data_IF_178452428349
#
_entry.id   IF_178452428349
#
_cell.length_a   1.000
_cell.length_b   1.000
_cell.length_c   1.000
_cell.angle_alpha   90.00
_cell.angle_beta   90.00
_cell.angle_gamma   90.00
#
_symmetry.space_group_name_H-M   'P 1'
#
loop_
_entity.id
_entity.type
_entity.pdbx_description
1 polymer ?
#
# COMPACT_ATOMS: atom_id res chain seq x y z
N UNK A 1 -0.22 15.35 19.33
CA UNK A 1 -0.69 14.49 18.32
C UNK A 1 -0.43 13.23 18.81
N UNK A 2 -1.21 12.63 18.76
CA UNK A 2 -1.05 11.17 19.10
C UNK A 2 -0.98 10.45 17.98
N UNK A 3 -0.03 9.58 17.18
CA UNK A 3 0.33 8.45 16.59
C UNK A 3 -1.00 7.64 16.53
N UNK A 4 -1.67 7.48 15.46
CA UNK A 4 -2.49 6.19 15.19
C UNK A 4 -2.44 5.48 14.10
N UNK A 5 -1.14 4.91 13.98
CA UNK A 5 -0.74 4.07 12.89
C UNK A 5 0.55 3.34 13.76
N UNK A 6 0.32 2.42 13.21
CA UNK A 6 1.82 1.46 13.24
C UNK A 6 2.07 1.30 11.85
N UNK A 7 3.35 1.38 11.55
CA UNK A 7 4.27 1.53 9.93
C UNK A 7 4.54 0.13 9.75
N UNK A 8 4.42 -0.47 8.89
CA UNK A 8 4.84 -1.70 8.16
C UNK A 8 4.46 -2.81 9.20
N UNK A 9 4.98 -3.49 10.25
CA UNK A 9 3.85 -4.46 11.09
C UNK A 9 5.36 -5.43 11.08
N UNK A 10 4.81 -6.04 12.09
CA UNK A 10 5.88 -7.26 12.14
C UNK A 10 4.63 -8.72 12.95
N UNK A 11 4.74 -9.76 12.99
CA UNK A 11 3.93 -11.23 13.35
C UNK A 11 3.33 -10.45 14.50
N UNK A 12 2.19 -10.06 15.13
CA UNK A 12 2.21 -9.95 16.39
C UNK A 12 1.50 -11.16 17.31
N UNK A 13 1.81 -10.52 18.74
CA UNK A 13 1.06 -11.61 19.53
C UNK A 13 -0.35 -10.81 19.78
N UNK A 14 -1.25 -11.99 20.62
CA UNK A 14 -2.29 -11.65 21.57
C UNK A 14 -2.52 -10.20 22.10
N UNK A 15 -1.46 -9.58 22.75
CA UNK A 15 -0.77 -8.69 23.36
C UNK A 15 -1.14 -7.06 22.39
N UNK A 16 -0.49 -7.55 21.32
CA UNK A 16 -0.56 -6.53 20.56
C UNK A 16 -1.70 -5.97 19.56
N UNK A 17 -2.25 -7.23 19.56
CA UNK A 17 -3.81 -7.14 19.01
C UNK A 17 -4.77 -6.73 19.88
N UNK A 18 -4.54 -6.81 20.62
CA UNK A 18 -5.39 -5.95 22.10
C UNK A 18 -5.02 -4.50 22.17
N UNK A 19 -3.83 -4.39 22.04
CA UNK A 19 -3.30 -2.45 22.25
C UNK A 19 -3.47 -2.09 21.00
N UNK A 20 -3.60 -2.84 19.78
CA UNK A 20 -4.12 -1.93 18.43
C UNK A 20 -5.96 -1.49 18.48
N UNK A 21 -6.61 -2.23 19.21
CA UNK A 21 -8.33 -2.29 19.48
C UNK A 21 -8.50 -1.22 20.15
N UNK A 22 -7.53 -1.44 21.56
CA UNK A 22 -7.77 -0.58 22.80
C UNK A 22 -7.52 1.17 22.38
N UNK A 23 -6.90 1.20 21.56
CA UNK A 23 -6.01 2.99 20.77
C UNK A 23 -6.66 2.74 19.74
N UNK A 24 -7.88 2.27 19.38
CA UNK A 24 -8.20 2.34 17.75
C UNK A 24 -7.29 2.29 16.88
N UNK A 25 -6.10 2.24 16.82
CA UNK A 25 -4.62 2.11 15.91
C UNK A 25 -4.80 1.78 14.83
N UNK A 26 -4.79 2.18 13.44
CA UNK A 26 -4.25 1.80 12.29
C UNK A 26 -2.74 0.74 12.32
N UNK A 27 -3.17 -0.14 11.24
CA UNK A 27 -1.79 -0.77 10.26
C UNK A 27 -1.62 -0.10 9.31
N UNK A 28 -0.62 0.32 8.67
CA UNK A 28 -0.10 0.56 7.65
C UNK A 28 1.06 -0.01 7.20
N UNK A 29 0.60 -0.87 6.54
CA UNK A 29 1.10 -1.89 5.92
C UNK A 29 2.32 -1.69 4.64
N UNK A 30 3.38 -1.95 4.60
CA UNK A 30 4.43 -1.74 3.70
C UNK A 30 5.03 -2.77 2.80
N UNK A 31 4.05 -3.27 2.30
CA UNK A 31 5.15 -5.02 1.28
C UNK A 31 6.39 -4.63 0.51
N UNK A 32 6.30 -3.37 -0.12
CA UNK A 32 7.22 -2.78 -1.23
C UNK A 32 8.94 -2.67 -0.68
N UNK A 33 8.96 -2.03 0.70
CA UNK A 33 10.61 -2.12 0.54
C UNK A 33 11.20 -3.81 0.87
N UNK A 34 10.57 -4.35 1.59
CA UNK A 34 10.47 -5.93 2.33
C UNK A 34 10.91 -6.41 0.44
N UNK A 35 10.14 -6.32 -0.19
CA UNK A 35 10.18 -7.63 -1.39
C UNK A 35 11.57 -7.46 -1.95
N UNK A 36 12.21 -6.48 -2.49
CA UNK A 36 13.48 -6.48 -3.15
C UNK A 36 14.19 -7.81 -2.55
N UNK A 37 14.75 -7.44 -1.01
CA UNK A 37 15.42 -8.55 -0.27
C UNK A 37 14.63 -9.29 0.24
N UNK A 38 13.87 -9.80 -0.47
CA UNK A 38 13.32 -11.23 -0.24
C UNK A 38 12.80 -11.96 -0.82
N UNK A 39 12.39 -11.54 -2.39
CA UNK A 39 12.73 -11.99 -3.68
C UNK A 39 13.00 -11.77 -4.70
N UNK A 40 13.95 -10.95 -4.57
CA UNK A 40 14.44 -11.02 -6.42
C UNK A 40 15.84 -11.45 -6.65
N UNK A 41 16.25 -12.07 -7.12
CA UNK A 41 17.67 -12.19 -7.08
C UNK A 41 19.00 -11.94 -6.99
N UNK A 42 19.91 -12.30 -6.27
CA UNK A 42 20.87 -11.29 -5.71
C UNK A 42 21.65 -10.77 -6.53
N UNK A 43 22.04 -11.17 -7.72
CA UNK A 43 22.39 -10.35 -8.98
C UNK A 43 21.49 -9.06 -9.45
N UNK A 44 20.02 -9.50 -9.23
CA UNK A 44 19.37 -8.30 -9.43
C UNK A 44 18.99 -7.04 -8.30
N UNK A 45 18.89 -7.86 -6.83
CA UNK A 45 18.97 -6.49 -5.82
C UNK A 45 20.64 -6.66 -5.48
N UNK A 46 21.27 -6.78 -6.04
CA UNK A 46 22.73 -6.40 -4.94
C UNK A 46 22.49 -6.42 -3.40
N UNK A 47 21.55 -7.88 -2.86
CA UNK A 47 21.39 -8.10 -1.54
C UNK A 47 22.70 -9.26 -1.11
N UNK A 48 23.38 -8.65 0.21
CA UNK A 48 24.09 -9.50 0.63
C UNK A 48 23.70 -11.07 0.92
N UNK A 49 23.64 -12.03 1.39
CA UNK A 49 22.80 -13.37 2.30
C UNK A 49 22.65 -12.95 3.28
N UNK A 50 22.79 -12.09 3.84
CA UNK A 50 22.65 -11.99 5.87
C UNK A 50 20.68 -11.18 4.94
N UNK A 51 21.32 -9.82 4.04
CA UNK A 51 20.68 -8.92 3.81
C UNK A 51 19.50 -9.54 3.36
N UNK A 52 19.48 -10.73 2.37
CA UNK A 52 18.12 -11.60 1.91
C UNK A 52 17.53 -12.23 3.19
N UNK A 53 17.99 -12.92 3.88
CA UNK A 53 18.00 -13.54 4.82
C UNK A 53 16.94 -12.82 5.95
N UNK A 54 17.36 -11.71 5.94
CA UNK A 54 16.57 -10.59 7.04
C UNK A 54 15.70 -10.02 6.32
N UNK A 55 15.42 -9.61 5.40
CA UNK A 55 14.94 -9.45 4.05
C UNK A 55 13.68 -10.38 4.37
N UNK A 56 13.57 -11.74 4.04
CA UNK A 56 12.65 -12.85 3.90
C UNK A 56 12.08 -12.93 5.54
N UNK A 57 12.61 -12.64 6.52
CA UNK A 57 11.51 -12.53 7.90
C UNK A 57 11.09 -11.59 7.96
N UNK A 58 11.16 -10.24 7.40
CA UNK A 58 10.48 -9.04 6.98
C UNK A 58 9.69 -9.18 6.67
N UNK A 59 9.36 -9.82 5.39
CA UNK A 59 8.62 -9.57 4.28
C UNK A 59 7.40 -10.57 5.32
N UNK A 60 7.79 -11.96 5.16
CA UNK A 60 6.77 -12.53 6.07
C UNK A 60 6.04 -12.23 7.25
N UNK A 61 7.18 -11.47 7.91
CA UNK A 61 6.37 -11.06 9.14
C UNK A 61 5.17 -9.90 9.28
N UNK A 62 5.87 -8.49 7.90
CA UNK A 62 4.61 -8.14 7.80
C UNK A 62 3.46 -8.32 7.31
N UNK A 63 3.90 -9.43 6.11
CA UNK A 63 2.33 -10.67 6.36
C UNK A 63 1.25 -10.70 6.71
N UNK A 64 2.15 -11.29 7.67
CA UNK A 64 1.11 -12.36 8.90
C UNK A 64 0.64 -11.09 10.07
N UNK A 65 1.27 -9.51 9.62
CA UNK A 65 0.77 -8.82 10.32
C UNK A 65 -0.45 -8.29 9.63
N UNK A 66 -0.59 -8.05 8.67
CA UNK A 66 -1.40 -7.66 7.43
C UNK A 66 -2.86 -8.69 7.86
N UNK A 67 -2.43 -9.84 7.93
CA UNK A 67 -3.01 -10.92 8.07
C UNK A 67 -4.37 -11.01 9.31
N UNK A 68 -3.18 -10.83 10.10
CA UNK A 68 -4.12 -10.74 11.82
C UNK A 68 -4.82 -9.95 11.88
N UNK A 69 -4.15 -8.72 11.34
CA UNK A 69 -5.02 -7.15 11.93
C UNK A 69 -6.23 -7.18 11.07
N UNK A 70 -6.12 -7.82 9.87
CA UNK A 70 -7.67 -8.41 9.13
C UNK A 70 -8.60 -9.05 9.94
N UNK A 71 -8.00 -10.09 9.94
CA UNK A 71 -9.01 -10.97 10.98
C UNK A 71 -9.44 -10.84 12.30
N UNK A 72 -8.74 -9.44 12.91
CA UNK A 72 -8.79 -9.08 14.00
C UNK A 72 -9.78 -7.71 13.77
N UNK A 73 -10.01 -7.32 12.54
CA UNK A 73 -10.83 -6.19 12.51
C UNK A 73 -9.97 -4.76 12.86
N UNK A 74 -8.84 -4.74 12.49
CA UNK A 74 -8.24 -3.63 13.07
C UNK A 74 -7.92 -2.93 11.64
N UNK A 75 -8.07 -1.70 11.64
CA UNK A 75 -7.97 -1.22 10.14
C UNK A 75 -6.97 -0.93 9.76
N UNK A 76 -6.55 -1.26 8.37
CA UNK A 76 -5.51 -1.52 7.04
C UNK A 76 -5.65 -0.55 6.24
N UNK A 77 -4.32 0.46 6.05
CA UNK A 77 -4.10 1.02 5.17
C UNK A 77 -3.16 0.64 4.43
N UNK A 78 -2.36 1.00 3.59
CA UNK A 78 -1.42 1.41 2.83
C UNK A 78 -0.64 2.53 2.51
N UNK A 79 0.87 1.59 2.21
CA UNK A 79 2.06 2.63 1.81
C UNK A 79 2.91 2.07 1.52
N UNK A 80 3.60 2.77 0.77
CA UNK A 80 5.01 2.44 0.08
C UNK A 80 6.27 2.55 0.41
N UNK A 81 6.44 3.08 1.27
CA UNK A 81 7.76 3.52 2.10
C UNK A 81 8.70 4.51 1.27
N UNK A 82 8.32 4.60 -0.19
CA UNK A 82 8.60 5.64 -1.06
C UNK A 82 10.29 6.29 -0.76
N UNK A 83 11.32 6.41 -0.98
CA UNK A 83 12.75 6.80 -0.45
C UNK A 83 13.56 5.30 -0.43
N UNK A 84 12.95 4.17 -0.11
CA UNK A 84 13.98 2.78 0.06
C UNK A 84 13.99 2.57 -1.33
N UNK A 85 15.25 1.61 -1.51
CA UNK A 85 16.09 0.79 -2.66
C UNK A 85 14.67 0.39 -3.65
N UNK A 86 14.38 0.58 -4.72
CA UNK A 86 13.45 0.08 -5.72
C UNK A 86 12.20 0.25 -5.66
N UNK A 87 11.66 1.67 -4.68
CA UNK A 87 10.19 1.90 -4.26
C UNK A 87 10.07 3.60 -4.35
N UNK A 88 9.28 3.94 -5.75
CA UNK A 88 8.95 5.26 -6.41
C UNK A 88 7.74 5.51 -6.43
N UNK A 89 7.36 6.77 -5.91
CA UNK A 89 6.16 7.57 -5.78
C UNK A 89 5.57 7.24 -7.05
N UNK A 90 5.76 6.99 -8.43
CA UNK A 90 4.99 6.79 -9.54
C UNK A 90 4.72 5.05 -9.87
N UNK A 91 4.71 4.21 -8.74
CA UNK A 91 4.74 3.07 -8.61
C UNK A 91 3.91 2.57 -7.58
N UNK A 92 2.87 3.47 -7.09
CA UNK A 92 2.24 3.13 -5.59
C UNK A 92 1.14 1.92 -5.91
N UNK A 93 0.76 1.86 -6.97
CA UNK A 93 -0.03 0.93 -7.80
C UNK A 93 0.63 -0.56 -7.56
N UNK A 94 2.16 -0.70 -7.73
CA UNK A 94 2.59 -1.76 -6.80
C UNK A 94 2.50 -2.36 -5.65
N UNK A 95 1.79 -1.50 -4.48
CA UNK A 95 1.67 -1.87 -3.07
C UNK A 95 0.30 -2.52 -3.35
N UNK A 96 -0.77 -1.93 -4.16
CA UNK A 96 -2.18 -2.88 -3.89
C UNK A 96 -1.95 -4.20 -4.67
N UNK A 97 -1.17 -4.18 -5.47
CA UNK A 97 -0.90 -5.44 -6.37
C UNK A 97 -0.28 -6.18 -5.16
N UNK A 98 0.79 -6.06 -4.69
CA UNK A 98 1.63 -7.01 -3.54
C UNK A 98 0.59 -7.35 -2.77
N UNK A 99 0.12 -6.54 -2.15
CA UNK A 99 -0.74 -6.74 -0.95
C UNK A 99 -1.96 -7.72 -1.31
N UNK A 100 -3.12 -7.36 -2.51
CA UNK A 100 -3.63 -8.92 -3.21
C UNK A 100 -2.86 -9.78 -3.28
N UNK A 101 -1.64 -9.70 -4.16
CA UNK A 101 -1.10 -11.21 -4.22
C UNK A 101 -0.48 -11.86 -2.59
N UNK A 102 0.16 -10.94 -2.18
CA UNK A 102 0.89 -12.09 -0.98
C UNK A 102 0.14 -12.00 0.35
N UNK A 103 -0.70 -11.27 0.87
CA UNK A 103 -2.11 -11.12 1.78
C UNK A 103 -3.11 -11.75 1.53
N UNK A 104 -3.58 -11.72 0.51
CA UNK A 104 -4.86 -12.64 -0.14
C UNK A 104 -5.80 -12.17 -0.38
N UNK A 105 -6.25 -10.38 -0.20
CA UNK A 105 -7.17 -9.63 -0.09
C UNK A 105 -7.85 -9.33 -1.52
N UNK A 106 -9.01 -9.16 -1.49
CA UNK A 106 -9.91 -8.64 -2.91
C UNK A 106 -9.24 -7.33 -3.33
N UNK A 107 -9.12 -7.20 -4.67
CA UNK A 107 -8.87 -6.08 -5.45
C UNK A 107 -9.70 -4.82 -5.01
N UNK A 108 -11.16 -5.02 -4.47
CA UNK A 108 -12.19 -4.14 -3.99
C UNK A 108 -11.60 -3.75 -2.51
N UNK A 109 -10.77 -4.78 -1.84
CA UNK A 109 -10.44 -4.46 -0.33
C UNK A 109 -8.90 -3.41 -0.62
N UNK A 110 -7.84 -3.84 -1.75
CA UNK A 110 -6.87 -3.46 -1.53
C UNK A 110 -7.09 -1.49 -1.90
N UNK A 111 -8.41 -1.74 -3.33
CA UNK A 111 -8.80 -0.52 -3.14
C UNK A 111 -9.03 0.89 -2.06
N UNK A 112 -9.76 -0.10 -1.25
CA UNK A 112 -10.36 0.70 0.06
C UNK A 112 -9.51 1.35 0.89
N UNK A 113 -8.31 0.27 0.97
CA UNK A 113 -7.44 0.47 1.99
C UNK A 113 -6.19 1.72 1.66
N UNK A 114 -6.17 1.69 0.24
CA UNK A 114 -5.43 2.60 -0.53
C UNK A 114 -6.62 4.10 -0.73
N UNK A 115 -7.54 4.26 -0.38
CA UNK A 115 -8.60 5.44 -0.55
C UNK A 115 -8.75 5.94 0.29
N UNK A 116 -10.45 5.28 0.78
CA UNK A 116 -10.97 5.62 2.17
C UNK A 116 -10.85 5.31 3.40
N UNK A 117 -9.74 4.04 3.37
CA UNK A 117 -9.50 3.94 4.65
C UNK A 117 -8.22 4.85 5.49
N UNK A 118 -7.43 5.00 3.95
CA UNK A 118 -6.38 5.48 4.09
C UNK A 118 -6.66 7.75 4.43
N UNK A 119 -7.47 7.70 3.81
CA UNK A 119 -8.06 9.37 3.95
C UNK A 119 -8.67 9.09 5.67
N UNK A 120 -9.26 8.16 5.98
CA UNK A 120 -9.98 8.47 7.31
C UNK A 120 -8.84 8.53 8.61
N UNK A 121 -8.06 7.51 8.07
CA UNK A 121 -6.41 7.73 8.82
C UNK A 121 -5.63 9.02 9.29
N UNK A 122 -5.68 9.33 7.82
CA UNK A 122 -4.91 10.87 7.83
C UNK A 122 -6.34 11.93 8.03
N UNK A 123 -7.34 11.79 8.87
CA UNK A 123 -8.12 12.92 9.14
C UNK A 123 -8.64 13.43 7.92
N UNK A 124 -8.80 13.36 6.73
CA UNK A 124 -9.72 13.71 5.91
C UNK A 124 -10.37 13.36 4.88
N UNK A 125 -10.87 12.02 5.74
CA UNK A 125 -12.03 11.20 4.98
C UNK A 125 -13.33 11.98 4.68
N UNK A 126 -14.01 12.78 5.12
CA UNK A 126 -15.11 13.88 5.17
C UNK A 126 -14.67 14.06 3.64
N UNK A 127 -12.98 14.61 3.59
CA UNK A 127 -12.76 15.33 2.47
C UNK A 127 -12.62 14.58 0.77
N UNK A 128 -11.88 13.80 1.00
CA UNK A 128 -11.58 12.78 0.18
C UNK A 128 -11.73 11.65 -0.04
N UNK A 129 -11.59 10.80 -0.54
CA UNK A 129 -11.00 8.98 -0.33
C UNK A 129 -12.47 8.40 -0.83
N UNK A 130 -13.36 8.74 -1.52
CA UNK A 130 -14.56 8.21 -1.79
C UNK A 130 -14.90 9.21 -3.08
N UNK A 131 -16.01 8.33 -4.04
CA UNK A 131 -16.34 9.20 -4.92
C UNK A 131 -18.07 9.85 -4.69
N UNK A 132 -18.27 10.39 -3.66
CA UNK A 132 -19.60 11.24 -3.52
C UNK A 132 -19.47 12.75 -3.25
N UNK A 133 -20.66 12.99 -3.16
CA UNK A 133 -21.27 14.69 -3.10
C UNK A 133 -20.95 15.31 -2.09
N UNK A 134 -20.34 16.34 -2.78
CA UNK A 134 -19.27 17.34 -1.34
C UNK A 134 -17.77 17.02 -0.74
N UNK A 135 -17.75 16.03 -1.52
CA UNK A 135 -16.24 15.73 -1.50
C UNK A 135 -15.31 16.54 -2.47
N UNK A 136 -13.48 16.45 -1.94
CA UNK A 136 -12.93 17.05 -3.02
C UNK A 136 -13.08 16.36 -4.49
N UNK A 137 -13.02 16.70 -5.46
CA UNK A 137 -12.77 15.69 -6.82
C UNK A 137 -11.58 15.50 -7.14
N UNK A 138 -11.24 14.07 -6.24
CA UNK A 138 -9.62 13.56 -6.18
C UNK A 138 -9.70 12.25 -7.03
N UNK A 139 -9.49 12.12 -8.01
CA UNK A 139 -10.21 11.20 -9.10
C UNK A 139 -9.06 10.77 -10.13
N UNK A 140 -8.98 9.79 -10.37
CA UNK A 140 -7.83 8.52 -11.40
C UNK A 140 -8.61 7.91 -12.10
N UNK A 141 -8.80 7.81 -13.74
CA UNK A 141 -9.83 7.56 -14.64
C UNK A 141 -8.31 6.34 -15.46
N UNK A 142 -8.48 4.83 -15.77
CA UNK A 142 -8.11 4.27 -16.03
C UNK A 142 -8.68 3.54 -17.14
N UNK A 143 -8.16 3.22 -18.31
CA UNK A 143 -8.54 2.12 -19.41
C UNK A 143 -9.41 1.08 -18.81
N UNK A 144 -8.51 0.17 -18.27
CA UNK A 144 -8.92 -0.90 -17.58
C UNK A 144 -9.59 -0.97 -16.12
N UNK A 145 -10.82 -2.07 -15.78
CA UNK A 145 -11.20 -1.69 -14.66
C UNK A 145 -9.93 -2.39 -13.63
N UNK A 146 -9.57 -1.31 -12.39
CA UNK A 146 -8.67 -2.05 -11.23
C UNK A 146 -9.38 -3.43 -10.24
N UNK A 147 -10.81 -3.44 -10.16
CA UNK A 147 -11.40 -4.53 -9.37
C UNK A 147 -11.50 -5.68 -10.24
N UNK A 148 -11.07 -5.48 -11.88
CA UNK A 148 -10.50 -7.15 -12.20
C UNK A 148 -9.12 -7.23 -12.24
N UNK A 149 -8.46 -6.40 -12.44
CA UNK A 149 -6.89 -6.38 -11.95
C UNK A 149 -6.17 -5.02 -11.52
N UNK A 150 -5.81 -5.09 -10.51
CA UNK A 150 -5.00 -3.54 -10.10
C UNK A 150 -4.01 -3.51 -10.95
N UNK A 151 -3.07 -4.24 -11.50
CA UNK A 151 -2.04 -3.47 -12.38
C UNK A 151 -2.51 -2.68 -13.69
N UNK A 152 -4.00 -2.64 -13.63
CA UNK A 152 -4.64 -1.22 -14.59
C UNK A 152 -4.43 -0.06 -13.80
N UNK A 153 -4.23 0.16 -12.77
CA UNK A 153 -3.62 1.15 -12.01
C UNK A 153 -2.07 2.15 -12.66
N UNK A 154 -1.32 0.80 -13.08
CA UNK A 154 -0.26 1.11 -14.15
C UNK A 154 -0.35 2.24 -15.02
N UNK A 155 -1.54 2.26 -15.79
CA UNK A 155 -1.60 3.19 -16.51
C UNK A 155 -2.54 3.95 -16.53
N UNK A 156 -2.46 5.30 -15.82
CA UNK A 156 -2.85 6.07 -15.71
C UNK A 156 -3.60 7.45 -16.61
N UNK A 157 -4.62 7.13 -17.44
CA UNK A 157 -5.32 8.28 -18.25
C UNK A 157 -5.43 9.69 -17.70
N UNK A 158 -6.22 9.71 -17.01
CA UNK A 158 -6.54 11.03 -16.28
C UNK A 158 -6.28 11.01 -14.76
N UNK A 159 -6.13 12.84 -14.26
CA UNK A 159 -6.09 12.57 -12.76
C UNK A 159 -6.56 13.75 -12.74
N UNK A 160 -7.81 13.68 -11.68
CA UNK A 160 -7.94 14.98 -11.27
C UNK A 160 -7.34 15.25 -9.87
N UNK A 161 -7.42 16.42 -9.70
CA UNK A 161 -6.51 17.00 -7.81
C UNK A 161 -6.96 17.92 -7.46
N UNK A 162 -8.30 18.31 -6.45
CA UNK A 162 -8.88 19.25 -5.75
C UNK A 162 -9.70 19.67 -6.94
N UNK A 163 -10.51 18.92 -7.92
CA UNK A 163 -11.15 19.47 -9.26
C UNK A 163 -9.91 19.90 -10.35
N UNK A 164 -9.33 19.93 -10.40
CA UNK A 164 -8.17 20.13 -11.35
C UNK A 164 -7.53 19.36 -11.84
N UNK A 165 -8.26 19.21 -13.16
CA UNK A 165 -8.08 17.86 -14.50
C UNK A 165 -6.57 17.70 -15.23
N UNK A 166 -5.95 17.06 -15.44
CA UNK A 166 -4.53 16.46 -15.71
C UNK A 166 -4.65 15.58 -16.68
N UNK A 167 -5.34 15.87 -18.45
CA UNK A 167 -4.90 14.48 -19.30
C UNK A 167 -3.57 13.91 -19.86
N UNK A 168 -3.59 12.87 -19.32
CA UNK A 168 -2.05 11.99 -20.12
C UNK A 168 -1.27 12.10 -19.61
N UNK A 169 -1.51 12.11 -17.93
CA UNK A 169 -0.01 12.73 -17.34
C UNK A 169 1.16 11.48 -17.38
N UNK A 170 2.38 12.27 -18.09
CA UNK A 170 3.97 11.93 -18.67
C UNK A 170 4.26 12.44 -17.27
N UNK A 171 4.85 10.77 -16.82
CA UNK A 171 6.20 11.37 -15.75
C UNK A 171 7.58 10.37 -16.24
N UNK A 172 8.24 11.07 -15.55
CA UNK A 172 9.69 10.23 -16.19
C UNK A 172 9.98 9.17 -15.17
N UNK A 173 9.53 8.19 -15.56
CA UNK A 173 10.23 6.98 -14.80
C UNK A 173 11.63 6.50 -15.12
N UNK A 174 12.23 6.13 -14.24
CA UNK A 174 13.27 5.34 -14.50
C UNK A 174 13.17 3.89 -14.28
N UNK A 175 13.72 2.80 -15.41
CA UNK A 175 13.17 1.58 -15.14
C UNK A 175 13.85 0.81 -14.10
N UNK A 176 12.90 0.67 -13.15
CA UNK A 176 13.32 0.25 -12.20
C UNK A 176 12.99 -1.55 -12.59
N UNK A 177 13.56 -2.47 -12.52
CA UNK A 177 13.59 -4.04 -12.68
C UNK A 177 12.10 -4.52 -12.63
N UNK A 178 11.27 -4.95 -13.61
CA UNK A 178 9.63 -5.07 -13.58
C UNK A 178 9.32 -6.55 -13.51
N UNK A 179 10.24 -7.16 -13.35
CA UNK A 179 9.72 -8.94 -13.35
C UNK A 179 8.87 -9.25 -12.20
#
# INVERSE_FOLDING_TARGET
MYKRQIEHGAKPDDEIIHLFKENNAFLCTTLSPALPYALFDRSVSNASEVEQYNGNIVFEGIKECAKAAIANDIPVVLGNDVGCPWITQYDFWRELYYFHKYVGVSNAFALYTATLNSAVMAGIGDDTGSVEAGKCADLIVTENNPLDDLRALRNVDLVMARGRLYNNPKFKTKNIVTK
#
